data_IF_456574885770
#
_entry.id   IF_456574885770
#
_cell.length_a   1.000
_cell.length_b   1.000
_cell.length_c   1.000
_cell.angle_alpha   90.00
_cell.angle_beta   90.00
_cell.angle_gamma   90.00
#
_symmetry.space_group_name_H-M   'P 1'
#
loop_
_entity.id
_entity.type
_entity.pdbx_description
1 polymer ?
#
# COMPACT_ATOMS: atom_id res chain seq x y z
N UNK A 1 13.74 -1.34 -21.23
CA UNK A 1 12.65 -2.19 -20.44
C UNK A 1 11.97 -1.39 -20.06
N UNK A 2 10.69 -1.60 -20.31
CA UNK A 2 9.57 -1.04 -19.94
C UNK A 2 8.95 -1.79 -18.46
N UNK A 3 9.99 -1.12 -17.18
CA UNK A 3 9.54 -1.54 -15.81
C UNK A 3 8.07 -1.83 -15.70
N UNK A 4 7.19 -1.10 -16.03
CA UNK A 4 6.05 -0.82 -15.54
C UNK A 4 5.54 -2.23 -15.98
N UNK A 5 5.22 -2.22 -17.62
CA UNK A 5 4.96 -3.32 -18.52
C UNK A 5 5.40 -4.49 -17.75
N UNK A 6 6.52 -4.54 -17.17
CA UNK A 6 7.03 -6.26 -16.69
C UNK A 6 6.63 -6.64 -15.31
N UNK A 7 6.42 -5.08 -14.92
CA UNK A 7 5.74 -5.44 -13.45
C UNK A 7 4.63 -5.86 -13.55
N UNK A 8 3.60 -5.51 -14.44
CA UNK A 8 2.25 -6.13 -14.39
C UNK A 8 2.19 -7.67 -14.34
N UNK A 9 3.09 -8.06 -15.60
CA UNK A 9 3.24 -9.65 -15.48
C UNK A 9 2.99 -10.03 -14.27
N UNK A 10 3.22 -9.60 -12.79
CA UNK A 10 3.15 -10.19 -11.74
C UNK A 10 1.79 -10.02 -10.81
N UNK A 11 2.22 -8.28 -10.77
CA UNK A 11 1.10 -7.79 -10.35
C UNK A 11 -0.35 -7.69 -10.54
N UNK A 12 -0.37 -8.40 -11.75
CA UNK A 12 -1.75 -8.96 -11.56
C UNK A 12 -2.40 -10.28 -11.17
N UNK A 13 -1.03 -11.03 -11.06
CA UNK A 13 -1.43 -12.45 -10.57
C UNK A 13 -1.54 -12.92 -8.49
N UNK A 14 -1.13 -11.49 -8.24
CA UNK A 14 -1.05 -11.24 -6.75
C UNK A 14 -1.98 -10.63 -5.85
N UNK A 15 -2.65 -11.16 -5.08
CA UNK A 15 -3.31 -10.30 -4.40
C UNK A 15 -2.50 -9.16 -3.06
N UNK A 16 -3.33 -8.11 -3.73
CA UNK A 16 -3.41 -6.91 -2.56
C UNK A 16 -2.58 -7.03 -0.82
N UNK A 17 -3.99 -8.04 -0.37
CA UNK A 17 -3.89 -8.76 0.77
C UNK A 17 -2.57 -9.19 1.52
N UNK A 18 -1.69 -9.77 0.20
CA UNK A 18 -0.47 -10.10 0.26
C UNK A 18 0.83 -9.29 0.76
N UNK A 19 0.28 -8.24 0.05
CA UNK A 19 1.16 -6.96 0.64
C UNK A 19 0.48 -6.44 1.82
N UNK A 20 -0.64 -6.58 2.40
CA UNK A 20 -1.12 -5.71 3.11
C UNK A 20 -0.49 -7.09 4.48
N UNK A 21 -0.32 -8.34 4.21
CA UNK A 21 -0.26 -8.75 5.41
C UNK A 21 1.08 -8.80 5.88
N UNK A 22 2.40 -8.39 4.66
CA UNK A 22 3.62 -8.50 4.60
C UNK A 22 3.56 -6.82 5.59
N UNK A 23 3.16 -5.73 5.49
CA UNK A 23 2.81 -4.59 5.96
C UNK A 23 2.73 -4.37 7.52
N UNK A 24 1.85 -5.56 7.77
CA UNK A 24 1.40 -5.69 9.39
C UNK A 24 1.97 -6.24 9.98
N UNK A 25 3.42 -7.60 9.33
CA UNK A 25 3.84 -7.97 9.99
C UNK A 25 5.46 -7.07 10.29
N UNK A 26 5.74 -6.38 9.16
CA UNK A 26 6.55 -5.88 9.47
C UNK A 26 6.65 -4.47 10.25
N UNK A 27 5.37 -3.97 11.01
CA UNK A 27 5.14 -2.99 11.42
C UNK A 27 5.08 -3.59 13.01
N UNK A 28 4.38 -4.38 13.15
CA UNK A 28 4.09 -5.76 14.19
C UNK A 28 5.91 -6.00 14.89
N UNK A 29 6.51 -6.42 13.76
CA UNK A 29 8.20 -6.58 14.24
C UNK A 29 9.16 -5.55 15.03
N UNK A 30 9.75 -5.80 16.21
CA UNK A 30 10.63 -5.19 16.97
C UNK A 30 12.08 -5.17 15.83
N UNK A 31 13.00 -4.28 16.37
CA UNK A 31 14.19 -3.89 15.59
C UNK A 31 14.31 -4.51 14.07
N UNK A 32 15.42 -3.86 13.72
CA UNK A 32 15.52 -3.68 12.10
C UNK A 32 16.03 -4.97 11.73
N UNK A 33 17.10 -5.56 11.94
CA UNK A 33 17.21 -6.94 11.81
C UNK A 33 16.40 -8.07 11.13
N UNK A 34 15.41 -8.29 12.44
CA UNK A 34 13.91 -8.80 11.52
C UNK A 34 13.64 -8.50 10.82
N UNK A 35 13.02 -7.40 10.70
CA UNK A 35 12.00 -6.82 10.24
C UNK A 35 12.90 -7.09 8.35
N UNK A 36 14.35 -6.54 8.37
CA UNK A 36 15.30 -7.15 6.99
C UNK A 36 15.09 -8.56 6.30
N UNK A 37 15.40 -9.38 7.76
CA UNK A 37 14.77 -11.12 7.13
C UNK A 37 13.62 -11.62 6.90
N UNK A 38 12.39 -10.78 7.15
CA UNK A 38 11.09 -11.38 6.85
C UNK A 38 11.05 -10.38 5.84
N UNK A 39 11.62 -8.89 5.07
CA UNK A 39 11.25 -8.25 3.54
C UNK A 39 12.26 -9.59 2.80
N UNK A 40 13.98 -9.51 3.38
CA UNK A 40 14.41 -10.40 2.31
C UNK A 40 13.96 -12.32 2.00
N UNK A 41 13.29 -12.34 2.76
CA UNK A 41 12.20 -13.61 2.93
C UNK A 41 11.28 -13.53 2.02
N UNK A 42 10.52 -12.53 1.56
CA UNK A 42 9.41 -12.03 0.96
C UNK A 42 10.06 -12.02 -0.49
N UNK A 43 10.80 -11.30 -0.59
CA UNK A 43 11.67 -10.76 -2.05
C UNK A 43 11.92 -12.19 -2.65
N UNK A 44 12.62 -13.07 -1.81
CA UNK A 44 13.15 -14.31 -2.43
C UNK A 44 11.97 -14.89 -2.95
N UNK A 45 10.56 -15.16 -2.16
CA UNK A 45 9.53 -15.75 -2.78
C UNK A 45 8.71 -15.05 -4.00
N UNK A 46 9.04 -13.97 -3.97
CA UNK A 46 8.68 -12.98 -4.92
C UNK A 46 9.31 -13.30 -6.08
N UNK A 47 10.41 -13.66 -6.62
CA UNK A 47 11.32 -13.41 -7.01
C UNK A 47 11.02 -15.85 -7.69
N UNK A 48 10.95 -15.72 -7.09
CA UNK A 48 10.62 -17.50 -7.44
C UNK A 48 9.43 -17.75 -8.33
N UNK A 49 8.00 -16.79 -7.41
CA UNK A 49 6.59 -16.75 -8.14
C UNK A 49 6.89 -16.20 -9.76
N UNK A 50 7.74 -15.43 -9.98
CA UNK A 50 7.85 -14.73 -10.93
C UNK A 50 9.15 -15.13 -11.99
N UNK A 51 9.43 -15.90 -11.51
CA UNK A 51 10.34 -16.82 -12.82
C UNK A 51 9.51 -17.80 -12.84
N UNK A 52 8.50 -18.40 -12.22
CA UNK A 52 7.20 -19.20 -12.77
C UNK A 52 6.35 -18.88 -13.88
N UNK A 53 6.41 -17.25 -13.58
CA UNK A 53 5.72 -16.67 -14.99
C UNK A 53 6.21 -16.42 -16.17
N UNK A 54 7.59 -16.38 -16.08
CA UNK A 54 7.99 -16.53 -16.92
C UNK A 54 9.01 -17.35 -18.20
N UNK A 55 8.41 -17.24 -19.69
CA UNK A 55 9.00 -18.50 -20.25
C UNK A 55 10.45 -18.24 -20.27
N UNK A 56 11.55 -19.29 -20.86
CA UNK A 56 12.58 -19.32 -20.40
C UNK A 56 13.41 -17.76 -21.66
N UNK A 57 12.57 -17.84 -22.96
CA UNK A 57 13.48 -16.49 -23.25
C UNK A 57 13.00 -15.12 -22.72
N UNK A 58 12.23 -14.87 -22.13
CA UNK A 58 11.69 -13.62 -21.44
C UNK A 58 12.64 -13.37 -20.21
N UNK A 59 13.69 -14.37 -19.87
CA UNK A 59 14.16 -14.02 -18.81
C UNK A 59 15.32 -12.70 -18.65
N UNK A 60 15.94 -12.27 -19.80
CA UNK A 60 16.58 -11.39 -19.57
C UNK A 60 17.23 -10.30 -19.38
N UNK A 61 15.68 -9.57 -19.45
CA UNK A 61 15.20 -8.17 -18.82
C UNK A 61 14.67 -8.58 -17.61
N UNK A 62 14.21 -9.51 -17.00
CA UNK A 62 13.14 -10.16 -16.65
C UNK A 62 13.72 -9.88 -14.59
N UNK A 63 14.46 -8.64 -14.60
CA UNK A 63 14.88 -8.40 -12.94
C UNK A 63 14.44 -7.91 -11.89
N UNK A 64 15.01 -7.76 -11.09
CA UNK A 64 14.07 -7.10 -9.77
C UNK A 64 13.15 -6.21 -10.08
N UNK A 65 13.27 -5.52 -11.07
CA UNK A 65 11.82 -4.25 -11.81
C UNK A 65 10.64 -4.91 -11.55
N UNK A 66 10.56 -6.18 -11.38
CA UNK A 66 9.19 -7.31 -11.47
C UNK A 66 8.71 -6.71 -9.58
N UNK A 67 9.60 -6.41 -9.14
CA UNK A 67 9.10 -5.79 -7.27
C UNK A 67 8.46 -4.42 -7.12
N UNK A 68 8.73 -3.59 -8.27
CA UNK A 68 8.86 -2.43 -8.30
C UNK A 68 7.10 -2.08 -7.70
N UNK A 69 6.43 -2.57 -8.05
CA UNK A 69 4.62 -2.55 -7.67
C UNK A 69 4.70 -2.44 -6.21
N UNK A 70 5.46 -3.44 -5.46
CA UNK A 70 5.42 -3.30 -3.74
C UNK A 70 6.21 -2.63 -3.41
N UNK A 71 7.21 -2.24 -3.91
CA UNK A 71 8.83 -1.26 -3.68
C UNK A 71 7.88 0.27 -3.35
N UNK A 72 7.25 0.50 -4.42
CA UNK A 72 6.40 2.01 -4.39
C UNK A 72 5.03 2.21 -3.09
N UNK A 73 5.01 1.28 -2.66
CA UNK A 73 4.18 1.00 -1.69
C UNK A 73 5.08 1.03 -0.39
N UNK A 74 6.00 0.15 -0.30
CA UNK A 74 6.86 -0.30 0.72
C UNK A 74 7.79 1.49 0.34
N UNK A 75 8.15 2.27 0.07
CA UNK A 75 8.76 3.29 -0.38
C UNK A 75 8.01 4.86 -0.69
N UNK A 76 6.66 4.86 -0.03
CA UNK A 76 6.18 5.88 -0.93
C UNK A 76 6.58 7.50 -1.41
N UNK A 77 7.74 7.40 -0.29
CA UNK A 77 8.50 8.76 -0.59
C UNK A 77 9.43 8.78 -1.51
N UNK A 78 9.76 7.69 -2.34
CA UNK A 78 10.84 7.16 -3.50
C UNK A 78 9.87 7.50 -4.74
N UNK A 79 8.35 6.90 -4.49
CA UNK A 79 7.61 7.44 -6.02
C UNK A 79 7.56 8.35 -6.28
N UNK A 80 8.36 8.50 -7.84
CA UNK A 80 8.31 10.01 -8.16
C UNK A 80 7.08 10.05 -9.61
N UNK A 81 6.46 8.73 -9.79
CA UNK A 81 5.43 8.85 -10.78
C UNK A 81 4.25 8.74 -10.26
N UNK A 82 4.00 8.52 -8.81
CA UNK A 82 2.90 8.78 -8.41
C UNK A 82 2.50 10.49 -7.70
N UNK A 83 1.98 11.41 -8.04
CA UNK A 83 2.10 12.92 -7.37
C UNK A 83 1.02 12.96 -5.81
N UNK A 84 1.47 13.71 -5.14
CA UNK A 84 0.52 13.82 -4.03
C UNK A 84 -0.52 13.39 -3.71
N UNK A 85 -0.66 12.50 -3.00
CA UNK A 85 -2.96 12.74 -3.08
C UNK A 85 -3.34 13.95 -2.61
N UNK A 86 -2.87 15.19 -1.72
CA UNK A 86 -3.34 16.14 -1.31
C UNK A 86 -4.63 15.79 -0.88
N UNK A 87 -4.45 14.19 -0.07
CA UNK A 87 -5.42 14.02 0.90
C UNK A 87 -4.90 14.22 2.23
N UNK A 88 -5.78 14.73 3.47
CA UNK A 88 -5.89 15.11 4.49
C UNK A 88 -7.15 13.58 5.05
N UNK A 89 -6.73 13.48 6.33
CA UNK A 89 -7.49 12.35 6.73
C UNK A 89 -9.27 13.04 7.17
N UNK A 90 -9.43 14.41 7.55
CA UNK A 90 -10.60 14.74 7.10
C UNK A 90 -11.37 14.50 5.84
N UNK A 91 -10.76 14.52 5.06
CA UNK A 91 -11.47 14.20 3.74
C UNK A 91 -11.52 13.27 3.16
N UNK A 92 -10.52 11.73 4.06
CA UNK A 92 -10.60 10.67 3.77
C UNK A 92 -11.93 10.27 4.55
N UNK A 93 -12.22 10.66 6.13
CA UNK A 93 -13.16 10.47 6.40
C UNK A 93 -14.61 10.72 5.62
N UNK A 94 -14.59 11.73 5.41
CA UNK A 94 -16.01 12.30 4.59
C UNK A 94 -15.72 11.41 3.21
N UNK A 95 -14.85 11.01 2.59
CA UNK A 95 -14.99 9.71 1.32
C UNK A 95 -15.08 8.45 1.77
N UNK A 96 -15.29 7.87 2.77
CA UNK A 96 -15.81 6.77 3.69
C UNK A 96 -16.95 6.60 3.80
N UNK A 97 -17.21 7.68 4.96
CA UNK A 97 -18.36 7.84 5.34
C UNK A 97 -19.65 8.02 3.86
N UNK A 98 -19.28 8.71 2.82
CA UNK A 98 -20.03 8.82 1.61
C UNK A 98 -20.58 7.38 0.88
N UNK A 99 -18.98 6.40 1.14
CA UNK A 99 -18.96 5.57 -0.18
C UNK A 99 -19.13 4.49 0.88
N UNK A 100 -19.51 4.20 2.09
CA UNK A 100 -20.07 3.30 3.11
C UNK A 100 -21.29 3.35 3.01
N UNK A 101 -21.89 4.63 2.80
CA UNK A 101 -23.05 4.41 3.27
C UNK A 101 -23.26 4.75 4.65
N UNK A 102 -22.45 5.51 5.29
CA UNK A 102 -22.30 5.69 6.99
C UNK A 102 -23.01 6.44 7.26
N UNK A 103 -24.52 6.56 8.76
CA UNK A 103 -24.81 7.17 8.64
C UNK A 103 -24.00 8.95 9.20
N UNK A 104 -24.18 10.11 8.74
CA UNK A 104 -23.40 11.17 8.62
C UNK A 104 -23.25 11.48 10.21
N UNK A 105 -24.23 11.52 11.22
CA UNK A 105 -24.17 11.95 12.44
C UNK A 105 -24.19 10.73 13.24
N UNK A 106 -23.85 9.92 12.75
CA UNK A 106 -24.21 8.15 13.80
C UNK A 106 -22.88 8.30 14.52
N UNK A 107 -23.23 7.20 15.45
CA UNK A 107 -21.71 6.88 16.26
C UNK A 107 -20.16 6.17 15.16
N UNK A 108 -20.79 5.85 14.08
CA UNK A 108 -19.67 5.04 13.53
C UNK A 108 -18.92 6.45 12.50
N UNK A 109 -20.03 7.97 12.01
CA UNK A 109 -19.20 8.81 11.43
C UNK A 109 -18.27 9.46 12.53
N UNK A 110 -18.85 9.65 13.96
CA UNK A 110 -18.56 10.25 14.82
C UNK A 110 -17.06 9.86 15.46
N UNK A 111 -17.21 8.40 15.69
CA UNK A 111 -15.80 7.75 15.45
C UNK A 111 -14.69 7.82 14.63
N UNK A 112 -15.13 8.45 13.69
CA UNK A 112 -14.16 8.36 12.54
C UNK A 112 -13.94 9.96 12.30
N UNK A 113 -14.80 10.76 12.56
CA UNK A 113 -14.34 12.17 12.68
C UNK A 113 -13.47 12.55 13.96
N UNK A 114 -13.88 12.05 14.98
CA UNK A 114 -13.39 12.50 16.28
C UNK A 114 -12.93 11.31 17.37
N UNK A 115 -11.56 10.91 17.12
CA UNK A 115 -11.63 9.32 17.26
C UNK A 115 -11.14 9.50 18.82
N UNK A 116 -10.30 10.36 19.34
CA UNK A 116 -9.55 10.91 20.74
C UNK A 116 -11.16 11.16 21.74
N UNK A 117 -12.71 11.14 20.89
CA UNK A 117 -13.82 12.20 21.94
C UNK A 117 -14.55 11.10 22.55
N UNK A 118 -13.97 10.11 22.07
CA UNK A 118 -15.11 8.63 23.14
C UNK A 118 -14.92 7.81 23.84
N UNK A 119 -13.65 8.82 24.68
CA UNK A 119 -13.43 8.09 25.95
C UNK A 119 -12.81 6.77 26.19
N UNK A 120 -12.15 6.33 24.81
CA UNK A 120 -11.51 5.39 24.77
C UNK A 120 -10.01 5.54 25.01
N UNK A 121 -9.29 5.50 25.48
CA UNK A 121 -8.06 5.80 25.51
C UNK A 121 -7.39 4.62 24.20
N UNK A 122 -7.17 5.39 23.34
CA UNK A 122 -6.11 4.62 21.61
C UNK A 122 -4.97 3.66 22.56
N UNK A 123 -5.05 3.30 22.04
CA UNK A 123 -3.39 2.43 22.01
C UNK A 123 -2.16 3.22 21.86
N UNK A 124 -1.07 3.12 22.62
CA UNK A 124 -0.11 4.13 21.90
C UNK A 124 0.33 3.68 20.72
N UNK A 125 0.12 4.68 19.62
CA UNK A 125 0.40 4.42 18.24
C UNK A 125 -0.72 4.08 17.22
N UNK A 126 -1.50 3.79 17.43
CA UNK A 126 -2.95 3.53 16.71
C UNK A 126 -2.80 5.09 16.06
N UNK A 127 -3.26 4.48 14.93
CA UNK A 127 -3.42 6.03 13.68
C UNK A 127 -4.78 6.16 12.98
N UNK A 128 -4.84 7.00 12.24
CA UNK A 128 -6.47 6.93 11.42
C UNK A 128 -7.05 5.48 10.76
N UNK A 129 -6.03 5.08 10.41
CA UNK A 129 -6.03 3.98 9.35
C UNK A 129 -6.61 2.57 10.38
N UNK A 130 -5.81 2.44 11.67
CA UNK A 130 -6.33 1.50 12.22
C UNK A 130 -7.76 1.66 13.42
N UNK A 131 -8.38 2.86 13.12
CA UNK A 131 -9.68 3.79 13.52
C UNK A 131 -10.64 3.07 12.59
N UNK A 132 -9.77 3.43 11.35
CA UNK A 132 -10.82 3.04 10.24
C UNK A 132 -11.22 1.75 9.83
N UNK A 133 -9.94 0.67 10.03
CA UNK A 133 -9.63 -0.80 9.70
C UNK A 133 -11.31 -1.13 10.78
N UNK A 134 -10.82 -0.84 12.32
CA UNK A 134 -11.97 -1.12 13.29
C UNK A 134 -13.39 -0.93 13.12
N UNK A 135 -13.52 0.07 12.62
CA UNK A 135 -14.90 0.95 12.11
C UNK A 135 -15.59 0.19 11.16
N UNK A 136 -14.99 -0.13 9.98
CA UNK A 136 -15.46 -0.96 8.54
C UNK A 136 -15.22 -2.23 8.57
N UNK A 137 -14.64 -3.02 9.43
CA UNK A 137 -14.02 -4.38 9.34
C UNK A 137 -15.60 -5.52 9.25
N UNK A 138 -16.79 -4.89 9.89
CA UNK A 138 -18.18 -5.96 9.89
C UNK A 138 -18.85 -5.55 8.97
N UNK A 139 -18.34 -4.67 7.98
CA UNK A 139 -18.99 -4.21 6.80
C UNK A 139 -18.21 -4.35 5.15
N UNK A 140 -17.03 -5.09 5.21
CA UNK A 140 -16.43 -5.51 4.23
C UNK A 140 -16.10 -6.54 3.84
N UNK A 141 -15.88 -7.02 2.77
CA UNK A 141 -15.29 -8.38 3.06
C UNK A 141 -14.75 -9.14 3.20
N UNK A 142 -14.60 -10.37 3.15
CA UNK A 142 -13.48 -11.35 4.08
C UNK A 142 -12.66 -11.42 3.03
N UNK A 143 -12.77 -12.14 1.95
CA UNK A 143 -12.45 -12.72 0.86
C UNK A 143 -11.65 -11.33 0.13
N UNK A 144 -9.89 -11.66 -0.08
CA UNK A 144 -9.65 -10.93 -0.84
C UNK A 144 -9.56 -11.20 -2.37
N UNK A 145 -9.95 -10.20 -3.19
CA UNK A 145 -10.06 -10.27 -4.43
C UNK A 145 -9.17 -8.98 -5.38
N UNK A 146 -9.02 -8.34 -4.60
CA UNK A 146 -8.36 -6.61 -5.74
C UNK A 146 -6.86 -7.46 -5.51
N UNK A 147 -6.46 -7.30 -6.92
CA UNK A 147 -4.80 -7.72 -7.36
C UNK A 147 -3.93 -6.82 -6.79
N UNK A 148 -2.95 -6.83 -6.90
CA UNK A 148 -2.24 -5.65 -6.56
C UNK A 148 -1.73 -4.30 -7.45
N UNK A 149 -1.92 -4.89 -9.21
CA UNK A 149 -2.02 -3.82 -10.15
C UNK A 149 -3.11 -2.77 -9.65
N UNK A 150 -4.43 -3.63 -9.53
CA UNK A 150 -5.87 -2.39 -9.55
C UNK A 150 -5.74 -1.52 -8.25
N UNK A 151 -4.84 -2.06 -7.26
CA UNK A 151 -4.94 -1.28 -6.02
C UNK A 151 -3.73 -0.17 -6.47
N UNK A 152 -2.28 -0.22 -7.32
CA UNK A 152 -1.74 0.50 -7.89
C UNK A 152 -2.57 1.74 -8.85
N UNK A 153 -3.42 0.81 -9.46
CA UNK A 153 -3.80 1.81 -10.54
C UNK A 153 -4.78 2.89 -9.66
N UNK A 154 -5.80 2.32 -8.87
CA UNK A 154 -6.57 3.10 -7.83
C UNK A 154 -5.76 3.82 -7.31
N UNK A 155 -4.51 4.17 -6.24
CA UNK A 155 -4.26 4.64 -6.06
C UNK A 155 -3.41 6.00 -6.70
N UNK A 156 -3.12 5.59 -7.98
CA UNK A 156 -2.46 6.35 -9.08
C UNK A 156 -3.71 7.17 -9.79
N UNK A 157 -4.99 6.68 -9.36
CA UNK A 157 -6.07 7.70 -10.02
C UNK A 157 -6.68 8.42 -9.21
N UNK A 158 -6.60 8.11 -7.67
CA UNK A 158 -7.05 9.09 -6.60
C UNK A 158 -5.82 10.10 -6.44
N UNK A 159 -4.26 10.22 -6.73
CA UNK A 159 -3.67 11.13 -6.84
C UNK A 159 -3.65 12.05 -7.87
N UNK A 160 -4.25 11.34 -9.10
CA UNK A 160 -4.26 12.02 -9.80
C UNK A 160 -5.48 13.01 -9.89
N UNK A 161 -6.72 12.16 -9.13
CA UNK A 161 -7.75 12.93 -9.13
C UNK A 161 -8.21 14.43 -8.85
N UNK A 162 -9.09 15.44 -9.49
CA UNK A 162 -8.93 16.60 -9.29
C UNK A 162 -10.03 17.35 -8.24
N UNK A 163 -11.16 16.13 -8.32
CA UNK A 163 -12.36 17.01 -7.95
C UNK A 163 -12.56 15.72 -6.90
N UNK A 164 -13.55 15.74 -5.56
CA UNK A 164 -14.38 15.06 -4.48
C UNK A 164 -15.13 14.23 -5.75
N UNK A 165 -15.59 14.58 -6.75
CA UNK A 165 -16.62 13.76 -7.41
C UNK A 165 -15.93 12.60 -7.73
N UNK A 166 -14.52 12.89 -8.60
CA UNK A 166 -13.44 12.14 -9.09
C UNK A 166 -13.32 10.60 -8.28
N UNK A 167 -12.72 11.73 -6.98
CA UNK A 167 -12.08 10.93 -5.82
C UNK A 167 -13.05 9.72 -5.13
N UNK A 168 -14.56 9.99 -5.28
CA UNK A 168 -15.63 9.40 -4.76
C UNK A 168 -15.74 8.27 -5.75
N UNK A 169 -15.55 8.47 -7.08
CA UNK A 169 -15.57 7.39 -7.88
C UNK A 169 -14.59 6.22 -8.10
N UNK A 170 -13.54 6.60 -7.95
CA UNK A 170 -12.45 6.13 -7.53
C UNK A 170 -12.61 5.17 -6.02
N UNK A 171 -13.16 5.79 -4.92
CA UNK A 171 -13.12 5.23 -3.41
C UNK A 171 -14.56 4.03 -4.09
N UNK A 172 -15.85 4.31 -4.76
CA UNK A 172 -16.94 3.07 -5.20
C UNK A 172 -16.30 2.07 -5.83
N UNK A 173 -15.24 2.59 -6.59
CA UNK A 173 -14.86 0.85 -7.34
C UNK A 173 -14.31 0.80 -6.20
N UNK A 174 -13.59 0.74 -5.23
CA UNK A 174 -12.44 0.00 -4.60
C UNK A 174 -13.20 -0.50 -3.56
N UNK A 175 -13.96 -0.08 -2.66
CA UNK A 175 -14.56 -0.30 -1.65
C UNK A 175 -15.37 -1.69 -1.96
N UNK A 176 -16.25 -2.37 -2.66
CA UNK A 176 -16.91 -3.33 -2.80
C UNK A 176 -15.46 -4.41 -3.45
N UNK A 177 -14.62 -4.40 -3.43
CA UNK A 177 -13.36 -5.38 -3.43
C UNK A 177 -12.25 -5.86 -2.89
N UNK A 178 -12.62 -4.76 -1.50
CA UNK A 178 -11.38 -4.10 -0.71
C UNK A 178 -11.96 -5.19 0.59
N UNK A 179 -10.76 -6.07 1.05
CA UNK A 179 -11.29 -6.03 2.67
C UNK A 179 -10.47 -4.70 3.55
N UNK A 180 -11.02 -5.28 4.87
CA UNK A 180 -10.69 -4.40 6.02
C UNK A 180 -9.18 -3.79 6.35
N UNK A 181 -8.38 -5.01 5.66
CA UNK A 181 -6.61 -4.75 6.11
C UNK A 181 -6.33 -4.06 4.69
N UNK A 182 -6.73 -4.46 3.29
CA UNK A 182 -6.88 -3.40 2.28
C UNK A 182 -7.26 -2.09 2.54
N UNK A 183 -7.82 -1.56 2.54
CA UNK A 183 -8.86 -0.05 3.06
C UNK A 183 -7.36 0.54 4.30
N UNK A 184 -7.48 -0.52 5.67
CA UNK A 184 -6.58 0.54 6.42
C UNK A 184 -4.91 0.56 5.59
N UNK A 185 -4.76 -0.26 5.00
CA UNK A 185 -3.35 0.23 4.31
C UNK A 185 -3.27 1.16 3.26
N UNK A 186 -4.21 1.20 2.32
CA UNK A 186 -4.77 2.24 1.23
C UNK A 186 -4.89 3.58 1.72
N UNK A 187 -5.33 3.69 3.00
CA UNK A 187 -5.35 4.38 3.77
C UNK A 187 -4.10 5.20 4.00
N UNK A 188 -3.29 4.60 5.03
CA UNK A 188 -2.17 4.94 5.28
C UNK A 188 -1.10 5.20 4.35
N UNK A 189 -0.97 4.50 3.36
CA UNK A 189 -0.40 4.61 2.18
C UNK A 189 -1.03 6.43 1.44
N UNK A 190 -2.26 6.64 1.56
CA UNK A 190 -2.43 8.06 1.33
C UNK A 190 -2.20 9.31 2.21
N UNK A 191 -1.93 8.36 3.39
CA UNK A 191 -2.10 9.63 4.28
C UNK A 191 -0.22 9.84 4.66
N UNK A 192 0.34 8.85 4.86
CA UNK A 192 1.85 8.61 4.61
C UNK A 192 2.72 8.92 3.77
N UNK A 193 3.88 9.59 3.60
CA UNK A 193 4.70 10.02 2.80
C UNK A 193 5.63 8.34 3.32
N UNK A 194 5.20 7.92 4.12
CA UNK A 194 6.61 6.55 4.57
C UNK A 194 5.02 5.61 4.92
N UNK A 195 5.65 4.07 4.12
CA UNK A 195 5.00 2.99 4.48
C UNK A 195 4.37 2.53 6.21
N UNK A 196 4.63 3.35 7.44
CA UNK A 196 4.58 3.16 8.57
C UNK A 196 4.70 1.93 9.15
N UNK A 197 5.98 1.17 8.54
CA UNK A 197 6.47 -0.50 8.24
C UNK A 197 7.98 -0.02 9.10
N UNK A 198 8.42 0.95 9.52
CA UNK A 198 9.44 1.34 10.17
C UNK A 198 10.67 0.49 9.79
N UNK A 199 11.25 0.35 8.67
CA UNK A 199 12.62 0.21 7.89
C UNK A 199 12.95 1.61 7.13
N UNK A 200 13.72 2.02 7.16
CA UNK A 200 14.35 3.21 6.74
C UNK A 200 14.83 2.36 4.89
N UNK A 201 14.26 3.55 4.10
CA UNK A 201 14.98 3.49 2.82
C UNK A 201 16.10 2.71 2.21
N UNK A 202 17.14 3.42 2.82
CA UNK A 202 18.13 2.30 2.51
C UNK A 202 18.18 1.04 3.04
N UNK A 203 17.63 0.89 4.30
CA UNK A 203 17.30 -0.65 4.49
C UNK A 203 16.18 -1.28 3.60
N UNK A 204 15.34 -1.19 3.07
CA UNK A 204 14.70 -1.68 2.24
C UNK A 204 15.40 -2.06 0.96
N UNK A 205 16.31 -0.91 0.13
CA UNK A 205 17.02 -1.39 -0.92
C UNK A 205 18.51 -1.99 -0.55
N UNK A 206 18.61 -2.13 1.01
CA UNK A 206 19.93 -3.39 1.00
C UNK A 206 19.17 -4.73 0.73
N UNK A 207 17.58 -4.82 1.33
CA UNK A 207 17.08 -6.23 0.93
C UNK A 207 16.98 -6.46 -0.20
N UNK A 208 16.63 -5.84 -0.99
CA UNK A 208 16.75 -5.99 -2.34
C UNK A 208 17.88 -6.29 -3.29
N UNK A 209 19.08 -4.97 -3.11
CA UNK A 209 20.34 -5.50 -3.45
C UNK A 209 21.44 -5.00 -3.12
N UNK A 210 22.76 -5.69 -2.42
CA UNK A 210 23.84 -4.65 -1.66
C UNK A 210 24.19 -3.60 -2.88
N UNK A 211 24.17 -3.49 -4.15
CA UNK A 211 24.49 -2.42 -5.32
C UNK A 211 23.22 -1.54 -5.14
N UNK A 212 22.38 -1.96 -4.98
CA UNK A 212 20.84 -0.50 -4.54
C UNK A 212 20.93 0.42 -4.10
N UNK A 213 21.66 0.66 -3.03
CA UNK A 213 22.09 2.00 -2.42
C UNK A 213 23.27 2.41 -3.27
N UNK A 214 24.31 2.08 -4.06
CA UNK A 214 24.98 3.16 -4.91
C UNK A 214 24.29 3.42 -5.63
N UNK A 215 23.20 2.86 -6.52
CA UNK A 215 22.61 3.23 -8.12
C UNK A 215 21.28 4.35 -7.15
N UNK A 216 21.10 4.15 -5.99
CA UNK A 216 19.88 4.96 -5.90
C UNK A 216 20.70 6.44 -5.71
N UNK A 217 21.78 6.58 -5.02
CA UNK A 217 22.35 7.82 -5.14
C UNK A 217 22.71 8.57 -5.88
N UNK A 218 22.83 7.96 -7.17
CA UNK A 218 22.54 8.11 -8.35
C UNK A 218 21.44 8.81 -9.35
N UNK A 219 20.34 7.56 -9.09
CA UNK A 219 18.99 7.81 -10.29
C UNK A 219 17.78 8.26 -9.11
N UNK A 220 17.67 8.41 -8.03
CA UNK A 220 16.97 8.24 -6.81
C UNK A 220 15.35 8.21 -7.16
N UNK A 221 15.27 6.94 -8.16
CA UNK A 221 13.29 6.76 -8.60
C UNK A 221 13.88 5.44 -8.61
N UNK A 222 12.68 4.95 -8.08
CA UNK A 222 12.02 3.91 -7.85
C UNK A 222 12.14 2.50 -9.16
N UNK A 223 11.79 3.52 -10.60
CA UNK A 223 11.78 2.88 -11.42
C UNK A 223 12.92 2.00 -12.31
N UNK A 224 14.20 2.45 -11.45
CA UNK A 224 15.59 1.80 -11.92
C UNK A 224 15.73 1.01 -11.59
N UNK A 225 15.27 0.06 -10.23
CA UNK A 225 15.34 -0.96 -9.60
C UNK A 225 14.90 -2.20 -10.17
#
# INVERSE_FOLDING_TARGET
>A
MDVVAESNRIAEKVSFTTCCHLFEKLRATTGTKSKKTILSRFIQLWDVQYTNLCSTNDRAGAGRASFYPVLRLLLPQFDRARPAYGLREVTLTRLYIKAFGIAPKGPTAQRLTHPSSQGAKLAKGTDFADILFDTVRGCCREDSVLLLKDANDLLDRLARAKSMGERLVAMNTLIPLATAIEHKWIVRLIVRRDSGCGLSGTAVLQCIHPAAVRLWDVTQACTTY
#
